data_IF_647988655042
#
_entry.id   IF_647988655042
#
_cell.length_a   1.000
_cell.length_b   1.000
_cell.length_c   1.000
_cell.angle_alpha   90.00
_cell.angle_beta   90.00
_cell.angle_gamma   90.00
#
_symmetry.space_group_name_H-M   'P 1'
#
loop_
_entity.id
_entity.type
_entity.pdbx_description
1 polymer ?
#
# COMPACT_ATOMS: atom_id res chain seq x y z
N UNK A 1 13.74 -8.97 -17.90
CA UNK A 1 13.73 -7.55 -17.39
C UNK A 1 12.97 -6.79 -17.66
N UNK A 2 12.29 -6.61 -16.12
CA UNK A 2 11.14 -5.29 -16.47
C UNK A 2 11.39 -4.03 -17.26
N UNK A 3 10.70 -3.44 -18.08
CA UNK A 3 11.22 -2.39 -19.08
C UNK A 3 10.68 -1.43 -18.05
N UNK A 4 9.71 -0.94 -17.17
CA UNK A 4 8.77 -0.16 -17.36
C UNK A 4 9.58 0.27 -15.54
N UNK A 5 9.24 1.52 -15.02
CA UNK A 5 8.98 1.43 -13.87
C UNK A 5 7.59 1.38 -12.79
N UNK A 6 8.01 1.64 -11.54
CA UNK A 6 6.60 1.27 -10.63
C UNK A 6 6.12 2.71 -10.71
N UNK A 7 6.69 3.78 -11.21
CA UNK A 7 5.78 4.63 -11.41
C UNK A 7 5.05 5.04 -12.59
N UNK A 8 5.68 4.29 -13.63
CA UNK A 8 4.62 4.65 -15.41
C UNK A 8 3.73 3.06 -14.37
N UNK A 9 3.80 2.10 -14.04
CA UNK A 9 2.95 1.08 -13.86
C UNK A 9 1.40 2.09 -12.94
N UNK A 10 1.66 2.57 -11.56
CA UNK A 10 1.07 3.00 -11.01
C UNK A 10 0.19 4.27 -11.94
N UNK A 11 0.46 5.14 -13.29
CA UNK A 11 -0.19 5.98 -14.26
C UNK A 11 -1.13 5.02 -15.41
N UNK A 12 -0.75 3.63 -15.32
CA UNK A 12 -1.70 3.12 -16.26
C UNK A 12 -3.56 3.03 -15.64
N UNK A 13 -4.21 3.15 -16.59
CA UNK A 13 -5.54 3.44 -15.88
C UNK A 13 -6.35 1.80 -15.32
N UNK A 14 -5.77 1.15 -16.09
CA UNK A 14 -6.23 -0.43 -15.30
C UNK A 14 -5.61 -0.74 -13.50
N UNK A 15 -4.73 0.25 -13.21
CA UNK A 15 -3.86 0.32 -12.38
C UNK A 15 -3.78 1.61 -11.25
N UNK A 16 -5.22 2.20 -11.76
CA UNK A 16 -5.49 3.50 -10.56
C UNK A 16 -5.65 2.86 -9.30
N UNK A 17 -6.48 1.81 -9.36
CA UNK A 17 -6.62 1.39 -8.22
C UNK A 17 -5.62 0.93 -7.41
N UNK A 18 -4.60 0.56 -7.45
CA UNK A 18 -3.28 0.22 -7.17
C UNK A 18 -2.62 1.67 -6.54
N UNK A 19 -1.92 0.78 -5.07
CA UNK A 19 -1.58 1.68 -4.22
C UNK A 19 -0.18 1.84 -4.15
N UNK A 20 0.48 2.94 -4.33
CA UNK A 20 1.83 2.86 -4.27
C UNK A 20 2.31 3.42 -2.68
N UNK A 21 2.62 2.05 -2.07
CA UNK A 21 3.35 2.60 -0.56
C UNK A 21 4.75 2.67 0.20
N UNK A 22 5.43 2.13 -1.67
CA UNK A 22 7.12 2.62 -1.37
C UNK A 22 7.42 2.57 -2.87
N UNK A 23 9.00 2.84 -3.07
CA UNK A 23 9.78 2.73 -3.98
C UNK A 23 9.28 1.85 -4.97
N UNK A 24 9.93 1.13 -4.09
CA UNK A 24 9.70 -0.85 -4.46
C UNK A 24 7.94 -1.79 -4.33
N UNK A 25 6.89 -0.83 -4.05
CA UNK A 25 5.83 -1.87 -3.83
C UNK A 25 4.84 -0.78 -4.15
N UNK A 26 3.34 -1.23 -5.36
CA UNK A 26 2.72 -1.01 -5.43
C UNK A 26 1.69 -2.08 -5.20
N UNK A 27 0.29 -2.01 -4.19
CA UNK A 27 -0.08 -3.12 -3.98
C UNK A 27 -1.86 -2.67 -4.26
N UNK A 28 -2.48 -3.48 -4.79
CA UNK A 28 -4.07 -4.13 -4.69
C UNK A 28 -4.56 -3.68 -3.30
N UNK A 29 -5.09 -2.49 -2.87
CA UNK A 29 -6.08 -2.30 -1.59
C UNK A 29 -6.91 -3.50 -0.96
N UNK A 30 -7.26 -4.33 -1.71
CA UNK A 30 -8.30 -5.81 -2.20
C UNK A 30 -7.59 -6.68 -1.14
N UNK A 31 -6.37 -6.89 -1.59
CA UNK A 31 -5.78 -7.95 -0.51
C UNK A 31 -5.11 -7.64 0.60
N UNK A 32 -5.03 -6.18 1.25
CA UNK A 32 -4.50 -5.92 2.48
C UNK A 32 -5.72 -6.14 3.84
N UNK A 33 -4.94 -6.80 4.79
CA UNK A 33 -5.73 -7.70 5.91
C UNK A 33 -5.48 -6.85 6.93
N UNK A 34 -4.97 -6.02 6.90
CA UNK A 34 -4.01 -4.98 8.35
C UNK A 34 -3.06 -4.10 8.36
N UNK A 35 -3.05 -3.17 9.30
CA UNK A 35 -1.94 -2.39 8.99
C UNK A 35 -1.13 -2.72 10.57
N UNK A 36 0.25 -2.54 10.27
CA UNK A 36 1.17 -2.75 11.51
C UNK A 36 1.81 -1.74 12.03
N UNK A 37 1.90 -1.16 13.00
CA UNK A 37 2.45 0.04 13.40
C UNK A 37 3.57 -0.66 14.70
N UNK A 38 4.93 -0.44 14.50
CA UNK A 38 5.75 -0.89 15.55
C UNK A 38 6.88 0.87 16.00
N UNK A 39 6.79 1.48 16.24
CA UNK A 39 7.12 2.58 16.89
C UNK A 39 6.74 3.33 15.35
N UNK A 40 8.51 4.14 14.88
CA UNK A 40 8.10 5.10 13.80
C UNK A 40 7.96 4.05 12.66
N UNK A 41 7.85 2.77 12.72
CA UNK A 41 7.61 1.92 11.03
C UNK A 41 6.42 1.87 11.23
N UNK A 42 5.99 1.56 9.58
CA UNK A 42 4.31 1.09 9.74
C UNK A 42 4.81 0.35 8.36
N UNK A 43 4.00 -1.28 8.54
CA UNK A 43 3.85 -2.00 7.67
C UNK A 43 2.47 -2.41 7.22
N UNK A 44 2.33 -3.18 6.35
CA UNK A 44 0.73 -3.72 6.16
C UNK A 44 1.38 -5.15 5.56
N UNK A 45 0.48 -5.49 6.04
CA UNK A 45 0.30 -7.66 6.00
C UNK A 45 -1.32 -7.54 4.60
N UNK A 46 -0.73 -8.03 3.64
CA UNK A 46 -1.24 -8.94 2.56
C UNK A 46 -1.97 -9.78 3.51
N UNK A 47 -2.59 -10.54 2.32
CA UNK A 47 -3.95 -12.08 2.63
C UNK A 47 -2.62 -13.16 2.87
N UNK A 48 -1.74 -13.22 1.73
CA UNK A 48 -0.52 -14.31 1.77
C UNK A 48 0.24 -14.41 3.17
N UNK A 49 -0.01 -13.65 4.22
CA UNK A 49 0.87 -13.23 5.10
C UNK A 49 2.06 -12.24 5.20
N UNK A 50 1.89 -11.80 4.28
CA UNK A 50 3.28 -11.14 3.90
C UNK A 50 3.43 -9.59 4.36
N UNK A 51 4.36 -9.53 4.92
CA UNK A 51 4.64 -7.63 5.47
C UNK A 51 5.18 -7.06 5.04
N UNK A 52 5.13 -5.50 4.10
CA UNK A 52 5.31 -4.69 3.56
C UNK A 52 5.29 -3.33 4.18
N UNK A 53 7.04 -2.82 3.94
CA UNK A 53 7.15 -1.77 4.57
C UNK A 53 6.89 -0.62 4.09
N UNK A 54 6.13 0.04 4.82
CA UNK A 54 5.55 1.76 3.83
C UNK A 54 6.62 2.80 4.19
N UNK A 55 6.94 3.62 2.68
CA UNK A 55 7.83 4.63 3.34
C UNK A 55 7.33 5.93 3.63
N UNK A 56 8.19 6.17 4.88
CA UNK A 56 7.93 7.54 5.78
C UNK A 56 6.82 8.54 4.90
N UNK A 57 7.12 8.61 3.58
CA UNK A 57 6.56 10.00 2.76
C UNK A 57 5.26 9.44 2.46
N UNK A 58 4.92 8.19 2.37
CA UNK A 58 3.74 7.51 2.25
C UNK A 58 2.46 7.10 3.39
N UNK A 59 3.36 7.12 4.82
CA UNK A 59 2.59 7.15 5.71
C UNK A 59 1.24 8.15 5.99
N UNK A 60 0.40 9.29 5.73
CA UNK A 60 -0.30 9.86 5.69
C UNK A 60 -1.39 9.22 4.73
N UNK A 61 -1.10 9.00 3.92
CA UNK A 61 -2.32 7.86 2.81
C UNK A 61 -2.18 6.49 3.09
N UNK A 62 -1.69 6.34 3.79
CA UNK A 62 -1.88 4.35 4.58
C UNK A 62 -3.27 5.30 5.73
N UNK A 63 -3.00 6.15 6.97
CA UNK A 63 -3.89 6.59 7.82
C UNK A 63 -5.42 7.03 7.00
N UNK A 64 -5.33 7.68 5.60
CA UNK A 64 -6.56 7.50 5.60
C UNK A 64 -6.97 6.86 5.19
N UNK A 65 -6.33 5.34 4.60
CA UNK A 65 -7.24 4.38 3.94
C UNK A 65 -7.77 2.91 5.24
N UNK A 66 -7.28 3.88 6.45
CA UNK A 66 -7.40 3.38 7.67
C UNK A 66 -8.83 3.89 8.06
N UNK A 67 -9.08 4.77 7.77
CA UNK A 67 -10.42 5.57 8.07
C UNK A 67 -11.48 5.33 7.20
N UNK A 68 -11.42 4.22 6.04
CA UNK A 68 -12.40 4.01 5.32
C UNK A 68 -12.42 2.72 5.61
N UNK A 69 -11.47 1.79 5.73
CA UNK A 69 -11.70 0.51 5.93
C UNK A 69 -12.70 -0.11 7.03
N UNK A 70 -12.18 0.72 8.43
CA UNK A 70 -12.96 0.93 9.28
C UNK A 70 -14.11 1.49 9.78
N UNK A 71 -14.50 1.75 8.69
CA UNK A 71 -16.06 2.28 8.82
C UNK A 71 -17.11 1.04 8.83
N UNK A 72 -17.35 0.17 9.50
CA UNK A 72 -18.03 -0.63 9.53
C UNK A 72 -19.12 -0.32 11.13
N UNK A 73 -20.11 0.45 10.70
CA UNK A 73 -21.18 0.31 11.78
C UNK A 73 -22.20 -0.39 11.35
#
# INVERSE_FOLDING_TARGET
MFTTTLKHHANKENLRHFLRVHRSFLLNPQYIVGFHKEGKKVSIQVINGKKLSVSRRKKPLIKHLKKHKFVTA
#
